data_IF_526211128088
#
_entry.id   IF_526211128088
#
_cell.length_a   1.000
_cell.length_b   1.000
_cell.length_c   1.000
_cell.angle_alpha   90.00
_cell.angle_beta   90.00
_cell.angle_gamma   90.00
#
_symmetry.space_group_name_H-M   'P 1'
#
loop_
_entity.id
_entity.type
_entity.pdbx_description
1 polymer ?
#
# COMPACT_ATOMS: atom_id res chain seq x y z
N UNK A 1 10.98 -9.98 16.21
CA UNK A 1 11.09 -8.48 15.86
C UNK A 1 10.06 -8.15 14.72
N UNK A 2 9.08 -7.23 14.58
CA UNK A 2 8.17 -6.77 13.61
C UNK A 2 8.36 -5.59 13.22
N UNK A 3 8.37 -5.64 11.88
CA UNK A 3 8.92 -4.51 10.66
C UNK A 3 7.56 -3.75 9.98
N UNK A 4 8.05 -2.55 9.74
CA UNK A 4 7.14 -2.16 8.73
C UNK A 4 8.04 -1.95 7.87
N UNK A 5 7.38 -2.41 6.70
CA UNK A 5 7.92 -2.69 5.38
C UNK A 5 7.21 -2.23 4.56
N UNK A 6 7.76 -1.55 3.16
CA UNK A 6 7.32 -0.80 2.13
C UNK A 6 7.83 -1.43 1.15
N UNK A 7 6.74 -1.99 -0.06
CA UNK A 7 6.63 -2.03 -1.81
C UNK A 7 6.18 -0.72 -2.47
N UNK A 8 7.41 -0.21 -3.13
CA UNK A 8 6.67 0.63 -3.90
C UNK A 8 7.28 0.61 -4.92
N UNK A 9 6.42 1.36 -6.14
CA UNK A 9 7.30 1.21 -7.36
C UNK A 9 5.97 1.77 -7.99
N UNK A 10 6.23 1.85 -9.61
CA UNK A 10 5.42 2.75 -11.03
C UNK A 10 4.06 1.69 -11.30
N UNK A 11 3.42 2.34 -11.72
CA UNK A 11 1.93 1.75 -12.07
C UNK A 11 2.40 0.43 -12.94
N UNK A 12 1.29 -0.55 -12.97
CA UNK A 12 1.75 -2.26 -13.17
C UNK A 12 3.34 -2.98 -12.98
N UNK A 13 3.81 -2.34 -11.77
CA UNK A 13 4.85 -2.85 -11.26
C UNK A 13 4.62 -4.08 -10.40
N UNK A 14 3.40 -4.75 -9.96
CA UNK A 14 2.84 -6.03 -9.67
C UNK A 14 2.65 -5.96 -8.25
N UNK A 15 2.51 -4.59 -7.66
CA UNK A 15 2.47 -4.24 -6.03
C UNK A 15 0.99 -5.15 -5.41
N UNK A 16 -0.27 -5.18 -6.48
CA UNK A 16 -1.09 -5.67 -5.89
C UNK A 16 -1.12 -6.86 -5.97
N UNK A 17 -0.14 -7.32 -6.83
CA UNK A 17 -0.37 -9.16 -7.34
C UNK A 17 0.91 -9.67 -5.85
N UNK A 18 1.60 -8.87 -5.59
CA UNK A 18 2.49 -8.90 -4.32
C UNK A 18 1.82 -9.27 -3.30
N UNK A 19 0.88 -8.41 -3.03
CA UNK A 19 -0.04 -8.20 -1.99
C UNK A 19 -0.80 -9.31 -1.43
N UNK A 20 -1.32 -9.95 -2.96
CA UNK A 20 -2.12 -11.19 -2.97
C UNK A 20 -1.33 -11.97 -2.41
N UNK A 21 -0.54 -12.03 -2.95
CA UNK A 21 0.89 -13.00 -2.35
C UNK A 21 1.28 -13.57 -1.38
N UNK A 22 1.45 -12.51 -0.64
CA UNK A 22 2.14 -12.22 0.58
C UNK A 22 0.74 -12.53 1.37
N UNK A 23 -0.39 -11.98 1.59
CA UNK A 23 -1.65 -12.91 1.76
C UNK A 23 -2.13 -14.01 1.87
N UNK A 24 -2.16 -14.78 0.77
CA UNK A 24 -2.22 -16.16 0.73
C UNK A 24 -1.17 -16.87 1.44
N UNK A 25 0.20 -16.07 1.47
CA UNK A 25 1.36 -16.88 2.12
C UNK A 25 1.71 -16.96 3.58
N UNK A 26 0.74 -15.60 3.86
CA UNK A 26 0.56 -16.13 5.51
C UNK A 26 -0.55 -16.28 6.32
N UNK A 27 -1.54 -16.31 5.28
CA UNK A 27 -2.91 -17.34 5.68
C UNK A 27 -2.54 -18.79 6.05
N UNK A 28 -2.10 -19.15 4.88
CA UNK A 28 -1.70 -20.61 4.88
C UNK A 28 -1.06 -21.13 5.42
N UNK A 29 0.23 -20.45 6.87
CA UNK A 29 0.99 -20.80 7.55
C UNK A 29 0.57 -20.16 8.80
N UNK A 30 -0.87 -20.25 8.94
CA UNK A 30 -2.13 -19.77 10.26
C UNK A 30 -2.03 -18.52 10.54
N UNK A 31 -1.47 -17.25 9.95
CA UNK A 31 -1.46 -16.39 10.47
C UNK A 31 -2.49 -15.37 10.35
N UNK A 32 -3.35 -14.75 11.54
CA UNK A 32 -4.37 -13.90 11.36
C UNK A 32 -4.15 -12.60 10.49
N UNK A 33 -4.59 -12.39 8.80
CA UNK A 33 -4.31 -11.56 8.41
C UNK A 33 -5.35 -10.20 8.12
N UNK A 34 -5.27 -8.92 8.66
CA UNK A 34 -5.85 -7.85 8.29
C UNK A 34 -5.57 -7.24 6.80
N UNK A 35 -6.58 -6.62 5.80
CA UNK A 35 -6.23 -5.81 4.39
C UNK A 35 -6.79 -4.71 4.95
N UNK A 36 -5.37 -3.79 4.77
CA UNK A 36 -6.45 -2.53 4.81
C UNK A 36 -6.35 -1.67 3.59
N UNK A 37 -7.03 -0.72 3.20
CA UNK A 37 -7.13 0.26 2.46
C UNK A 37 -7.80 1.23 2.46
N UNK A 38 -6.95 2.94 2.14
CA UNK A 38 -7.48 3.90 2.61
C UNK A 38 -8.63 4.23 1.57
N UNK A 39 -9.93 5.26 2.60
CA UNK A 39 -10.91 5.52 1.38
C UNK A 39 -10.75 6.57 1.15
N UNK A 40 -10.30 6.72 -0.40
CA UNK A 40 -10.15 7.53 -1.06
C UNK A 40 -11.38 7.73 -2.33
N UNK A 41 -11.90 7.12 -3.06
CA UNK A 41 -12.54 6.81 -4.01
C UNK A 41 -13.26 5.41 -4.05
N UNK A 42 -14.52 5.63 -4.19
CA UNK A 42 -15.24 3.87 -4.16
C UNK A 42 -14.81 3.47 -5.21
N UNK A 43 -14.11 3.40 -6.22
CA UNK A 43 -13.59 3.14 -7.44
C UNK A 43 -12.57 1.53 -6.95
N UNK A 44 -13.25 0.41 -7.12
CA UNK A 44 -13.00 -1.24 -6.44
C UNK A 44 -13.11 -1.37 -5.39
N UNK A 45 -14.24 -0.50 -4.28
CA UNK A 45 -14.69 -1.35 -3.30
C UNK A 45 -14.06 -1.59 -2.28
N UNK A 46 -14.87 -2.59 -1.88
CA UNK A 46 -14.32 -3.12 -0.90
C UNK A 46 -13.25 -4.79 -1.29
N UNK A 47 -12.39 -4.08 -2.21
CA UNK A 47 -11.84 -5.52 -2.62
C UNK A 47 -10.63 -4.52 -3.10
N UNK A 48 -9.43 -6.17 -3.01
CA UNK A 48 -8.22 -5.79 -3.93
C UNK A 48 -7.70 -6.71 -4.66
N UNK A 49 -8.24 -6.36 -6.22
CA UNK A 49 -7.88 -7.05 -7.45
C UNK A 49 -6.71 -6.77 -8.43
N UNK A 50 -5.79 -7.71 -8.95
CA UNK A 50 -4.90 -7.75 -9.58
C UNK A 50 -5.37 -7.87 -11.44
N UNK A 51 -4.42 -7.74 -12.23
CA UNK A 51 -4.60 -7.41 -13.32
C UNK A 51 -5.30 -9.27 -13.63
N UNK A 52 -5.19 -10.50 -13.00
CA UNK A 52 -5.22 -11.52 -13.85
C UNK A 52 -6.97 -12.10 -12.67
N UNK A 53 -7.58 -10.94 -12.47
CA UNK A 53 -8.78 -11.01 -11.39
C UNK A 53 -8.66 -11.85 -10.39
N UNK A 54 -7.51 -12.22 -9.95
CA UNK A 54 -7.30 -12.42 -8.22
C UNK A 54 -7.36 -11.59 -7.31
N UNK A 55 -8.29 -11.58 -6.40
CA UNK A 55 -8.68 -10.62 -5.14
C UNK A 55 -8.86 -11.00 -4.00
N UNK A 56 -8.54 -10.47 -3.36
CA UNK A 56 -9.06 -10.54 -1.61
C UNK A 56 -9.94 -9.86 -1.18
N UNK A 57 -10.95 -9.59 -0.20
CA UNK A 57 -11.65 -8.56 0.76
C UNK A 57 -10.99 -7.74 1.42
N UNK A 58 -11.23 -6.65 0.88
CA UNK A 58 -10.74 -5.48 2.24
C UNK A 58 -11.20 -5.86 3.48
N UNK A 59 -10.62 -5.76 4.71
CA UNK A 59 -11.21 -5.88 6.16
C UNK A 59 -11.50 -4.26 6.68
N UNK A 60 -10.84 -3.18 6.39
CA UNK A 60 -11.08 -2.09 6.72
C UNK A 60 -10.54 -0.99 5.74
N UNK A 61 -11.61 -0.35 5.22
CA UNK A 61 -11.66 0.99 4.50
C UNK A 61 -11.34 2.15 5.59
N UNK A 62 -9.85 3.12 5.77
CA UNK A 62 -9.71 3.77 6.54
C UNK A 62 -9.97 5.24 6.08
N UNK A 63 -10.93 6.01 6.20
CA UNK A 63 -10.77 7.02 6.00
C UNK A 63 -9.67 7.98 6.40
N UNK A 64 -9.58 9.37 5.88
CA UNK A 64 -8.50 10.17 6.24
C UNK A 64 -8.34 10.75 7.31
N UNK A 65 -9.70 11.01 7.81
CA UNK A 65 -9.62 11.45 9.48
C UNK A 65 -10.05 10.00 10.76
N UNK A 66 -9.64 9.20 9.84
CA UNK A 66 -9.89 8.55 10.97
C UNK A 66 -8.55 7.58 11.58
N UNK A 67 -8.36 7.27 12.85
CA UNK A 67 -7.03 6.42 13.24
C UNK A 67 -7.59 4.82 13.39
N UNK A 68 -6.26 4.21 12.98
CA UNK A 68 -6.36 2.80 13.17
C UNK A 68 -6.76 2.33 14.44
N UNK A 69 -6.72 3.20 15.47
CA UNK A 69 -6.57 3.16 16.97
C UNK A 69 -8.32 3.66 17.10
N UNK A 70 -8.88 4.01 16.68
CA UNK A 70 -10.47 4.22 16.88
C UNK A 70 -11.41 2.96 17.14
N UNK A 71 -12.20 3.04 18.07
CA UNK A 71 -12.87 2.27 18.89
C UNK A 71 -13.04 0.91 18.18
N UNK A 72 -13.85 1.52 17.14
CA UNK A 72 -14.55 0.55 16.15
C UNK A 72 -13.90 -0.25 15.10
N UNK A 73 -12.73 -0.53 15.23
CA UNK A 73 -11.17 -0.88 14.36
C UNK A 73 -10.31 -2.07 15.78
N UNK A 74 -10.52 -1.59 16.99
CA UNK A 74 -9.52 -2.29 17.89
C UNK A 74 -9.96 -3.76 17.77
N UNK A 75 -11.72 -4.27 18.02
CA UNK A 75 -11.42 -5.74 17.70
C UNK A 75 -11.25 -6.09 16.55
N UNK A 76 -10.94 -5.62 15.22
CA UNK A 76 -10.04 -6.17 14.32
C UNK A 76 -8.66 -6.70 14.51
N UNK A 77 -8.08 -5.45 15.09
CA UNK A 77 -6.73 -5.37 15.50
C UNK A 77 -6.18 -6.48 16.82
N UNK A 78 -7.10 -6.78 17.70
CA UNK A 78 -6.92 -7.66 18.09
C UNK A 78 -6.74 -9.07 17.97
N UNK A 79 -5.79 -9.67 18.15
CA UNK A 79 -5.10 -11.00 17.86
C UNK A 79 -4.59 -11.20 16.14
N UNK A 80 -4.82 -9.91 15.81
CA UNK A 80 -4.09 -9.80 14.04
C UNK A 80 -2.36 -9.76 14.69
N UNK A 81 -1.93 -10.88 13.11
CA UNK A 81 -0.31 -10.74 13.63
C UNK A 81 0.40 -9.80 12.28
N UNK A 82 -0.50 -9.58 11.25
CA UNK A 82 -0.36 -9.28 9.87
C UNK A 82 -0.61 -8.38 9.76
N UNK A 83 -0.98 -7.11 9.00
CA UNK A 83 -1.30 -6.39 8.25
C UNK A 83 -0.71 -6.17 6.80
N UNK A 84 -1.79 -6.15 5.62
CA UNK A 84 -1.53 -5.76 4.45
C UNK A 84 -2.20 -4.55 3.87
N UNK A 85 -1.26 -3.51 4.14
CA UNK A 85 -2.01 -2.00 3.09
C UNK A 85 -1.46 -2.02 1.71
N UNK A 86 -2.81 -1.85 1.19
CA UNK A 86 -3.22 -1.52 -0.36
C UNK A 86 -3.16 0.09 -0.23
N UNK A 87 -2.75 0.87 -1.47
CA UNK A 87 -2.99 1.87 -1.99
C UNK A 87 -2.47 3.22 -0.87
N UNK A 88 -1.31 2.25 -0.50
CA UNK A 88 -0.91 3.45 0.76
C UNK A 88 -0.10 4.80 0.74
N UNK A 89 0.06 4.96 -0.58
CA UNK A 89 0.22 6.32 -1.04
C UNK A 89 -0.85 7.22 -0.64
N UNK A 90 -1.64 7.00 -0.44
CA UNK A 90 -2.49 7.75 0.30
C UNK A 90 -3.07 8.14 1.49
N UNK A 91 -2.46 7.64 2.56
CA UNK A 91 -2.01 7.37 4.12
C UNK A 91 -1.86 9.07 4.13
N UNK A 92 -2.16 9.54 5.25
CA UNK A 92 -1.72 10.53 6.11
C UNK A 92 -0.36 9.98 6.82
N UNK A 93 0.22 11.35 7.21
CA UNK A 93 1.55 10.58 7.52
C UNK A 93 0.89 10.79 9.65
N UNK A 94 -0.02 10.82 9.88
CA UNK A 94 -0.93 10.10 10.96
C UNK A 94 -0.96 8.60 11.27
N UNK A 95 -1.72 8.57 9.82
CA UNK A 95 -1.74 7.04 9.82
C UNK A 95 -0.34 6.23 9.98
N UNK A 96 -0.05 6.97 9.04
CA UNK A 96 2.06 6.15 8.68
C UNK A 96 2.17 5.85 9.91
N UNK A 97 2.87 6.64 11.17
CA UNK A 97 2.78 6.88 12.55
C UNK A 97 2.29 5.64 13.10
N UNK A 98 0.74 5.60 13.12
CA UNK A 98 0.29 4.66 13.56
C UNK A 98 0.29 3.36 13.08
N UNK A 99 0.38 3.11 12.28
CA UNK A 99 1.24 2.03 11.27
C UNK A 99 2.48 1.37 12.04
N UNK A 100 3.13 1.82 11.81
CA UNK A 100 4.86 2.15 12.75
C UNK A 100 4.22 1.98 14.48
N UNK A 101 3.43 2.45 15.13
CA UNK A 101 3.27 2.26 16.35
C UNK A 101 2.99 0.37 16.19
N UNK A 102 1.67 0.19 15.44
CA UNK A 102 1.36 -1.27 15.29
C UNK A 102 2.70 -2.19 15.38
N UNK A 103 3.40 -1.52 14.45
CA UNK A 103 4.74 -2.61 14.19
C UNK A 103 5.72 -2.57 14.97
N UNK A 104 6.22 -1.43 16.07
CA UNK A 104 7.15 -1.43 16.91
C UNK A 104 6.82 -1.61 18.16
N UNK A 105 5.40 -1.18 18.48
CA UNK A 105 4.99 -1.30 19.81
C UNK A 105 4.18 -2.20 20.13
N UNK A 106 3.37 -2.74 19.05
CA UNK A 106 2.51 -3.40 19.43
C UNK A 106 2.73 -5.33 19.06
N UNK A 107 3.70 -4.84 17.85
CA UNK A 107 4.25 -6.34 17.53
C UNK A 107 3.80 -6.90 16.28
N UNK A 108 3.14 -6.34 15.64
CA UNK A 108 2.20 -6.84 14.16
C UNK A 108 3.02 -6.14 13.36
N UNK A 109 3.35 -7.48 12.11
CA UNK A 109 4.02 -7.29 11.49
C UNK A 109 3.03 -6.14 10.33
N UNK A 110 3.76 -5.35 9.62
CA UNK A 110 2.84 -4.00 9.21
C UNK A 110 3.66 -4.27 7.24
N UNK A 111 3.19 -4.44 6.10
CA UNK A 111 3.64 -4.13 5.27
C UNK A 111 2.59 -3.62 4.31
N UNK A 112 3.10 -2.53 3.55
CA UNK A 112 2.70 -1.27 2.63
C UNK A 112 3.05 -1.47 1.35
N UNK A 113 1.95 -1.17 0.49
CA UNK A 113 2.09 -1.33 -0.67
C UNK A 113 1.72 -0.22 -1.48
N UNK A 114 2.47 0.60 -2.19
CA UNK A 114 2.15 2.19 -2.57
C UNK A 114 2.99 2.79 -3.79
N UNK A 115 2.28 3.56 -4.69
CA UNK A 115 2.87 3.82 -5.95
C UNK A 115 3.94 5.24 -5.42
N UNK A 116 4.76 4.85 -6.35
CA UNK A 116 5.87 5.86 -5.80
C UNK A 116 5.90 7.64 -5.85
N UNK A 117 5.31 7.65 -7.24
CA UNK A 117 4.82 9.09 -7.44
C UNK A 117 3.77 8.98 -8.05
N UNK A 118 3.66 10.46 -8.59
CA UNK A 118 2.23 11.07 -9.42
C UNK A 118 2.97 11.25 -11.16
N UNK A 119 2.48 11.31 -11.96
CA UNK A 119 2.57 11.83 -13.24
C UNK A 119 3.69 12.80 -13.23
N UNK A 120 3.75 13.67 -12.48
CA UNK A 120 5.03 14.86 -12.46
C UNK A 120 6.12 14.29 -11.99
N UNK A 121 6.02 12.96 -11.89
CA UNK A 121 7.37 12.32 -10.77
C UNK A 121 7.36 13.18 -9.31
N UNK A 122 6.91 13.36 -8.92
CA UNK A 122 6.64 13.72 -7.30
C UNK A 122 6.16 12.51 -6.55
N UNK A 123 6.91 12.42 -5.60
CA UNK A 123 6.21 11.56 -4.46
C UNK A 123 4.95 11.88 -3.81
N UNK A 124 3.85 10.76 -3.64
CA UNK A 124 2.66 10.97 -3.06
C UNK A 124 3.31 10.96 -1.19
N UNK A 125 2.71 12.23 -0.71
CA UNK A 125 2.80 12.18 0.51
C UNK A 125 2.95 11.17 1.76
N UNK A 126 1.95 10.03 1.11
CA UNK A 126 2.00 8.94 1.94
C UNK A 126 3.13 7.89 1.70
N UNK A 127 3.72 7.81 0.04
CA UNK A 127 4.95 7.13 0.12
C UNK A 127 5.90 7.67 0.57
N UNK A 128 6.04 9.27 0.79
CA UNK A 128 7.21 9.92 1.07
C UNK A 128 7.67 9.67 2.58
N UNK A 129 6.34 9.78 3.51
CA UNK A 129 6.31 9.42 4.44
C UNK A 129 6.93 7.99 5.22
N UNK A 130 6.36 6.83 4.02
CA UNK A 130 6.56 5.66 4.04
C UNK A 130 8.00 5.56 3.97
N UNK A 131 8.72 6.27 3.08
CA UNK A 131 9.95 6.26 2.62
C UNK A 131 10.92 6.64 4.06
N UNK A 132 10.19 7.70 5.06
CA UNK A 132 11.06 7.96 6.03
C UNK A 132 10.81 6.59 7.13
N UNK A 133 9.61 6.38 7.58
CA UNK A 133 9.43 5.99 8.26
C UNK A 133 9.68 4.08 8.21
N UNK A 134 9.63 3.54 7.18
CA UNK A 134 9.91 2.15 7.30
C UNK A 134 10.88 1.26 7.24
N UNK A 135 11.17 0.35 8.12
CA UNK A 135 12.29 -0.08 8.79
C UNK A 135 13.10 -0.80 6.82
N UNK A 136 12.25 -1.34 6.40
CA UNK A 136 12.72 -1.75 4.80
C UNK A 136 11.84 -1.21 3.58
N UNK A 137 12.42 -0.74 3.07
CA UNK A 137 12.00 -0.54 1.55
C UNK A 137 12.44 -1.27 0.33
N UNK A 138 11.62 -1.72 -0.36
CA UNK A 138 12.01 -2.11 -1.79
C UNK A 138 11.01 -2.00 -2.97
N UNK A 139 11.64 -1.41 -3.72
CA UNK A 139 11.19 -0.78 -5.09
C UNK A 139 10.85 -2.29 -6.16
N UNK A 140 9.73 -2.01 -6.28
CA UNK A 140 9.28 -3.12 -7.48
C UNK A 140 9.12 -2.25 -8.34
N UNK A 141 10.12 -3.02 -9.73
CA UNK A 141 10.22 -2.64 -11.03
C UNK A 141 9.43 -3.02 -11.98
N UNK A 142 9.32 -2.17 -13.15
CA UNK A 142 8.70 -2.75 -14.37
C UNK A 142 9.31 -1.91 -15.40
N UNK A 143 9.64 -2.96 -17.12
CA UNK A 143 10.23 -2.04 -18.06
C UNK A 143 9.20 -1.18 -18.86
N UNK A 144 9.28 0.04 -19.37
CA UNK A 144 8.36 0.63 -19.54
C UNK A 144 8.70 0.50 -21.18
N UNK A 145 7.60 0.93 -21.83
CA UNK A 145 7.28 0.20 -23.38
C UNK A 145 8.69 1.04 -24.13
N UNK A 146 9.58 1.64 -24.15
CA UNK A 146 10.89 2.10 -24.15
C UNK A 146 11.98 0.90 -24.37
N UNK A 147 11.82 -0.18 -23.01
CA UNK A 147 12.88 -1.18 -22.83
C UNK A 147 13.97 -0.82 -21.71
N UNK A 148 13.72 0.70 -21.46
CA UNK A 148 14.20 0.79 -19.91
C UNK A 148 13.34 0.33 -19.38
N UNK A 149 13.93 0.63 -17.82
CA UNK A 149 13.12 0.21 -16.57
C UNK A 149 12.09 1.79 -16.14
N UNK A 150 11.28 1.73 -15.72
CA UNK A 150 10.52 2.38 -15.83
C UNK A 150 10.81 3.36 -14.08
N UNK A 151 10.77 4.50 -14.32
CA UNK A 151 11.48 5.83 -13.19
C UNK A 151 10.11 5.96 -12.30
N UNK A 152 9.21 6.72 -13.03
CA UNK A 152 7.97 6.85 -13.11
C UNK A 152 6.88 6.88 -13.86
N UNK A 153 5.69 7.49 -13.28
CA UNK A 153 4.53 7.16 -14.15
C UNK A 153 4.23 8.26 -15.18
N UNK A 154 4.14 8.22 -16.28
CA UNK A 154 3.53 9.20 -16.96
C UNK A 154 2.48 9.65 -17.74
N UNK A 155 2.00 10.68 -17.96
CA UNK A 155 0.91 10.66 -19.08
C UNK A 155 1.50 11.62 -19.72
N UNK A 156 0.48 10.99 -21.13
CA UNK A 156 0.77 11.49 -22.50
C UNK A 156 -1.13 11.81 -22.88
N UNK A 157 -0.94 13.04 -23.80
CA UNK A 157 -2.09 13.39 -24.35
C UNK A 157 -1.37 13.52 -26.00
N UNK A 158 -2.16 13.14 -27.19
CA UNK A 158 -1.64 13.12 -28.48
C UNK A 158 -0.09 12.95 -28.72
N UNK A 159 0.48 11.74 -28.31
CA UNK A 159 1.64 11.30 -28.49
C UNK A 159 2.90 12.37 -27.08
N UNK A 160 2.48 13.40 -26.75
CA UNK A 160 3.51 14.18 -25.86
C UNK A 160 3.10 14.06 -24.75
N UNK A 161 3.87 14.12 -23.69
CA UNK A 161 4.21 14.33 -22.33
C UNK A 161 3.12 15.44 -21.42
N UNK A 162 3.03 15.07 -20.80
CA UNK A 162 1.70 16.43 -20.35
C UNK A 162 1.89 15.75 -18.50
N UNK A 163 1.95 17.74 -18.02
CA UNK A 163 2.33 18.00 -16.17
C UNK A 163 1.40 18.45 -15.65
N UNK A 164 0.42 19.24 -16.47
CA UNK A 164 -0.47 19.39 -15.93
C UNK A 164 -2.03 18.60 -15.75
N UNK A 165 -2.65 19.03 -14.44
CA UNK A 165 -3.88 18.12 -14.16
C UNK A 165 -3.93 17.80 -12.84
#
# INVERSE_FOLDING_TARGET
MTDLTLFYGTMESGKTTKLLQDNYNYRKHGHKVLIIKPLIDLKGGNTVVNRTNEFAPVDILLANDESIFDDKYLPLIKGTEVILVDEAQFLTEKQIIEFWMLAHKIGITVICYALKSDFKGRLFKGTQALIGFADRKNELTVNCKCGETAVFNARMVNGSFVFDG
#
